data_IF_247747773243
#
_entry.id   IF_247747773243
#
_cell.length_a   1.000
_cell.length_b   1.000
_cell.length_c   1.000
_cell.angle_alpha   90.00
_cell.angle_beta   90.00
_cell.angle_gamma   90.00
#
_symmetry.space_group_name_H-M   'P 1'
#
loop_
_entity.id
_entity.type
_entity.pdbx_description
1 polymer ?
#
# COMPACT_ATOMS: atom_id res chain seq x y z
N UNK A 1 -16.66 -5.74 5.44
CA UNK A 1 -15.64 -6.53 6.40
C UNK A 1 -14.77 -6.16 6.82
N UNK A 2 -14.33 -4.99 6.57
CA UNK A 2 -13.70 -4.20 7.75
C UNK A 2 -14.20 -3.69 9.23
N UNK A 3 -15.54 -3.60 8.92
CA UNK A 3 -16.32 -3.53 10.42
C UNK A 3 -16.14 -4.62 11.61
N UNK A 4 -16.23 -5.40 11.17
CA UNK A 4 -16.48 -7.01 11.23
C UNK A 4 -14.83 -7.08 11.38
N UNK A 5 -13.89 -7.12 11.44
CA UNK A 5 -12.19 -7.22 11.71
C UNK A 5 -12.14 -6.38 12.74
N UNK A 6 -12.40 -5.36 12.70
CA UNK A 6 -12.32 -4.52 13.81
C UNK A 6 -13.02 -4.70 15.29
N UNK A 7 -14.57 -5.26 14.92
CA UNK A 7 -15.05 -5.81 16.12
C UNK A 7 -14.54 -6.84 17.05
N UNK A 8 -13.74 -7.88 15.84
CA UNK A 8 -12.77 -9.45 16.24
C UNK A 8 -11.50 -9.10 16.90
N UNK A 9 -10.96 -7.52 16.84
CA UNK A 9 -9.58 -6.84 16.96
C UNK A 9 -9.12 -7.58 16.07
N UNK A 10 -8.91 -7.46 14.71
CA UNK A 10 -8.41 -7.72 13.20
C UNK A 10 -8.07 -7.16 12.38
N UNK A 11 -6.75 -6.30 12.53
CA UNK A 11 -6.86 -5.23 11.29
C UNK A 11 -7.06 -5.87 9.95
N UNK A 12 -7.60 -4.09 9.04
CA UNK A 12 -8.08 -4.18 8.00
C UNK A 12 -6.87 -4.07 7.34
N UNK A 13 -5.66 -4.59 6.64
CA UNK A 13 -4.69 -4.43 5.23
C UNK A 13 -5.89 -4.17 4.32
N UNK A 14 -4.87 -3.08 3.96
CA UNK A 14 -5.41 -3.05 2.33
C UNK A 14 -3.86 -2.58 1.70
N UNK A 15 -4.50 -2.97 0.16
CA UNK A 15 -3.62 -2.98 -0.90
C UNK A 15 -3.31 -1.04 -1.54
N UNK A 16 -2.17 -0.94 -1.45
CA UNK A 16 -2.12 0.33 -2.12
C UNK A 16 -1.17 0.35 -3.30
N UNK A 17 -2.10 0.33 -4.57
CA UNK A 17 -1.25 0.35 -6.26
C UNK A 17 -0.41 1.19 -6.01
N UNK A 18 0.71 1.33 -7.14
CA UNK A 18 1.52 2.20 -7.70
C UNK A 18 0.81 3.51 -8.21
N UNK A 19 -0.37 2.88 -8.99
CA UNK A 19 -0.69 4.09 -9.38
C UNK A 19 -2.31 4.71 -8.70
N UNK A 20 -2.20 4.45 -7.05
CA UNK A 20 -3.08 5.15 -6.40
C UNK A 20 -3.66 6.86 -6.18
N UNK A 21 -4.97 7.08 -7.06
CA UNK A 21 -4.74 8.62 -6.51
C UNK A 21 -5.30 9.21 -5.07
N UNK A 22 -5.41 10.28 -5.05
CA UNK A 22 -5.30 10.76 -3.71
C UNK A 22 -6.67 10.70 -2.94
N UNK A 23 -7.82 10.67 -3.52
CA UNK A 23 -8.85 9.95 -2.59
C UNK A 23 -8.88 8.64 -2.13
N UNK A 24 -8.34 7.21 -3.13
CA UNK A 24 -7.61 6.09 -2.79
C UNK A 24 -6.96 5.97 -1.42
N UNK A 25 -5.74 7.10 -1.70
CA UNK A 25 -4.89 7.54 -0.48
C UNK A 25 -5.39 7.62 0.81
N UNK A 26 -6.47 8.68 0.59
CA UNK A 26 -7.00 8.48 1.80
C UNK A 26 -8.12 8.18 2.59
N UNK A 27 -8.57 6.83 1.46
CA UNK A 27 -9.54 6.07 2.12
C UNK A 27 -8.88 4.87 2.38
N UNK A 28 -7.58 4.61 1.96
CA UNK A 28 -6.69 3.67 2.93
C UNK A 28 -5.85 4.25 4.01
N UNK A 29 -5.62 5.22 4.41
CA UNK A 29 -5.21 5.73 5.24
C UNK A 29 -6.60 5.57 6.33
N UNK A 30 -7.73 6.11 6.23
CA UNK A 30 -8.62 6.24 6.98
C UNK A 30 -8.94 4.87 7.43
N UNK A 31 -9.22 3.32 6.47
CA UNK A 31 -9.72 2.13 6.64
C UNK A 31 -8.52 1.34 7.48
N UNK A 32 -7.84 1.55 6.95
CA UNK A 32 -6.42 0.90 7.21
C UNK A 32 -6.08 0.56 8.59
N UNK A 33 -5.56 -0.18 9.21
CA UNK A 33 -5.10 -0.49 10.36
C UNK A 33 -3.81 -1.54 10.45
N UNK A 34 -2.81 -1.42 11.13
CA UNK A 34 -1.67 -2.44 11.31
C UNK A 34 -0.32 -1.92 10.36
N UNK A 35 -0.82 -2.22 9.01
CA UNK A 35 0.22 -1.67 8.12
C UNK A 35 -0.52 -1.39 6.91
N UNK A 36 -0.20 -0.47 5.76
CA UNK A 36 -0.61 -0.47 4.52
C UNK A 36 0.66 -1.20 3.42
N UNK A 37 -0.21 -2.06 2.74
CA UNK A 37 0.24 -2.84 1.63
C UNK A 37 1.05 -2.62 0.11
N UNK A 38 2.00 -1.43 -0.14
CA UNK A 38 2.37 -0.79 -0.89
C UNK A 38 3.15 -2.41 -2.32
N UNK A 39 2.17 -1.98 -3.20
CA UNK A 39 2.67 -2.97 -4.54
C UNK A 39 3.82 -1.90 -5.17
N UNK A 40 5.12 -2.71 -5.34
CA UNK A 40 6.22 -1.88 -6.19
C UNK A 40 6.17 -1.94 -7.91
N UNK A 41 4.78 -2.54 -8.01
CA UNK A 41 4.41 -3.17 -9.98
C UNK A 41 3.09 -3.44 -9.65
N UNK A 42 2.34 -3.09 -11.07
CA UNK A 42 0.62 -3.06 -11.30
C UNK A 42 0.84 -4.40 -11.82
N UNK A 43 1.60 -5.86 -12.11
CA UNK A 43 0.98 -7.11 -12.53
C UNK A 43 2.10 -8.23 -11.98
N UNK A 44 1.52 -9.53 -12.17
CA UNK A 44 2.12 -10.64 -11.87
C UNK A 44 3.09 -11.00 -12.72
N UNK A 45 2.87 -10.74 -14.21
CA UNK A 45 3.67 -11.23 -15.46
C UNK A 45 4.76 -10.07 -15.69
N UNK A 46 5.86 -11.50 -15.22
CA UNK A 46 7.23 -11.08 -15.54
C UNK A 46 7.60 -10.49 -16.75
N UNK A 47 6.99 -9.71 -17.58
CA UNK A 47 7.18 -9.28 -19.04
C UNK A 47 6.79 -7.55 -18.80
N UNK A 48 6.39 -7.09 -18.19
CA UNK A 48 6.01 -5.76 -17.44
C UNK A 48 7.07 -5.34 -16.80
N UNK A 49 8.82 -5.31 -16.68
CA UNK A 49 9.71 -5.36 -16.44
C UNK A 49 10.22 -3.66 -17.12
N UNK A 50 9.22 -2.73 -16.80
CA UNK A 50 9.12 -0.69 -17.20
C UNK A 50 8.61 -0.78 -16.12
N UNK A 51 9.81 -0.02 -15.45
CA UNK A 51 9.60 0.96 -14.08
C UNK A 51 9.06 0.91 -12.74
N UNK A 52 9.86 0.43 -12.07
CA UNK A 52 9.24 0.79 -10.71
C UNK A 52 9.23 2.05 -10.54
N UNK A 53 8.11 2.72 -10.68
CA UNK A 53 7.57 4.51 -10.11
C UNK A 53 8.19 4.35 -8.89
N UNK A 54 9.22 5.55 -8.49
CA UNK A 54 9.77 5.85 -7.16
C UNK A 54 8.17 5.70 -6.19
N UNK A 55 8.24 5.20 -5.55
CA UNK A 55 7.38 4.93 -4.30
C UNK A 55 6.89 5.55 -3.56
N UNK A 56 8.14 6.66 -3.69
CA UNK A 56 8.81 7.71 -2.16
C UNK A 56 7.39 8.86 -2.38
N UNK A 57 6.89 9.10 -2.84
CA UNK A 57 5.50 10.03 -3.29
C UNK A 57 4.37 9.61 -2.34
N UNK A 58 4.09 7.90 -3.01
CA UNK A 58 3.10 7.27 -2.28
C UNK A 58 3.65 7.40 -0.65
N UNK A 59 4.80 6.95 -0.37
CA UNK A 59 5.05 7.14 1.22
C UNK A 59 5.00 8.24 1.89
N UNK A 60 5.55 9.32 1.23
CA UNK A 60 5.49 10.77 1.58
C UNK A 60 3.51 10.71 2.06
N UNK A 61 2.71 10.83 1.13
CA UNK A 61 1.55 10.80 0.69
C UNK A 61 0.38 10.21 2.14
N UNK A 62 0.89 8.92 2.42
CA UNK A 62 0.64 8.05 3.18
C UNK A 62 0.85 8.46 4.74
N UNK A 63 2.05 8.85 4.95
CA UNK A 63 2.68 9.49 5.87
C UNK A 63 2.19 10.88 6.15
N UNK A 64 1.71 12.15 5.09
CA UNK A 64 0.97 12.76 5.16
C UNK A 64 -0.91 12.64 5.87
N UNK A 65 -1.06 11.59 5.57
CA UNK A 65 -2.43 10.82 5.84
C UNK A 65 -2.63 10.22 6.86
N UNK A 66 -1.58 10.55 7.87
CA UNK A 66 -1.29 9.53 9.10
C UNK A 66 -2.03 7.93 8.93
N UNK A 67 -1.51 7.48 7.92
CA UNK A 67 -1.72 6.37 7.43
C UNK A 67 -1.32 4.82 8.03
N UNK A 68 -1.68 4.22 8.45
CA UNK A 68 -0.81 2.55 8.76
C UNK A 68 0.64 2.82 7.65
N UNK A 69 1.54 2.40 8.64
CA UNK A 69 2.99 1.97 8.30
C UNK A 69 3.26 1.40 7.30
N UNK A 70 3.39 2.06 5.78
CA UNK A 70 3.66 1.19 4.84
C UNK A 70 4.62 0.18 4.86
N UNK A 71 4.13 -0.80 3.97
CA UNK A 71 5.53 -2.36 3.97
C UNK A 71 5.22 -2.29 2.67
N UNK A 72 6.23 -2.51 1.75
CA UNK A 72 6.42 -2.28 0.17
C UNK A 72 6.90 -4.16 0.26
N UNK A 73 5.81 -4.57 -1.24
CA UNK A 73 6.00 -5.65 -1.49
C UNK A 73 6.51 -6.13 -3.22
N UNK A 74 5.78 -6.85 -3.06
CA UNK A 74 6.56 -7.55 -4.43
C UNK A 74 7.86 -6.93 -5.09
N UNK A 75 8.90 -8.07 -5.05
CA UNK A 75 10.09 -7.68 -5.92
C UNK A 75 10.87 -7.65 -5.60
N UNK A 76 10.97 -7.41 -3.85
CA UNK A 76 12.14 -7.19 -3.24
C UNK A 76 13.25 -8.64 -3.22
N UNK A 77 14.43 -8.76 -4.28
CA UNK A 77 15.12 -9.86 -3.81
C UNK A 77 16.21 -9.28 -3.93
N UNK A 78 16.16 -8.72 -3.29
CA UNK A 78 18.28 -8.06 -2.95
C UNK A 78 17.93 -7.07 -1.84
N UNK A 79 19.05 -6.88 -0.90
CA UNK A 79 19.06 -6.20 0.37
C UNK A 79 19.07 -4.33 0.23
N UNK A 80 19.69 -4.60 -1.25
CA UNK A 80 19.84 -2.74 -1.62
C UNK A 80 18.59 -2.35 -2.76
#
# INVERSE_FOLDING_TARGET
>A
FRQAALRHNVAPIFICPPNADDDLLRQIASYGRGYTYLLSRAGVTGAENRAALPLNHLVAKLKEYNAAPPLQGFGISAPD
#
